data_IF_446591156882
#
_entry.id   IF_446591156882
#
_cell.length_a   1.000
_cell.length_b   1.000
_cell.length_c   1.000
_cell.angle_alpha   90.00
_cell.angle_beta   90.00
_cell.angle_gamma   90.00
#
_symmetry.space_group_name_H-M   'P 1'
#
loop_
_entity.id
_entity.type
_entity.pdbx_description
1 polymer ?
#
# COMPACT_ATOMS: atom_id res chain seq x y z
N UNK A 1 -22.49 -50.94 -50.57
CA UNK A 1 -21.92 -50.90 -49.19
C UNK A 1 -20.35 -50.78 -49.74
N UNK A 2 -19.73 -50.03 -48.65
CA UNK A 2 -19.36 -48.70 -47.91
C UNK A 2 -17.74 -47.90 -48.12
N UNK A 3 -17.78 -46.74 -48.47
CA UNK A 3 -16.87 -45.69 -47.92
C UNK A 3 -15.48 -46.16 -47.37
N UNK A 4 -14.52 -45.90 -47.81
CA UNK A 4 -14.10 -44.59 -46.88
C UNK A 4 -13.06 -43.27 -47.73
N UNK A 5 -13.40 -42.06 -47.99
CA UNK A 5 -12.04 -41.36 -48.02
C UNK A 5 -11.06 -41.03 -46.71
N UNK A 6 -10.06 -40.59 -47.25
CA UNK A 6 -9.09 -40.55 -46.21
C UNK A 6 -8.47 -38.84 -46.83
N UNK A 7 -9.29 -37.83 -45.89
CA UNK A 7 -8.80 -36.55 -45.98
C UNK A 7 -7.80 -36.29 -45.10
N UNK A 8 -6.59 -35.95 -45.93
CA UNK A 8 -5.52 -35.64 -44.70
C UNK A 8 -6.05 -34.24 -43.40
N UNK A 9 -6.55 -34.25 -42.67
CA UNK A 9 -6.20 -33.34 -42.01
C UNK A 9 -5.28 -33.00 -41.35
N UNK A 10 -4.84 -31.74 -41.75
CA UNK A 10 -3.40 -31.29 -40.63
C UNK A 10 -4.38 -30.56 -40.06
N UNK A 11 -3.66 -31.14 -38.55
CA UNK A 11 -3.93 -30.31 -37.40
C UNK A 11 -3.16 -29.27 -37.19
N UNK A 12 -3.74 -27.97 -37.32
CA UNK A 12 -2.82 -26.74 -36.49
C UNK A 12 -2.93 -26.66 -35.39
N UNK A 13 -1.85 -27.30 -34.92
CA UNK A 13 -1.29 -26.87 -33.21
C UNK A 13 -1.58 -25.65 -32.80
N UNK A 14 -2.89 -25.05 -32.43
CA UNK A 14 -2.35 -23.78 -32.05
C UNK A 14 -2.06 -23.67 -30.58
N UNK A 15 -1.05 -23.12 -30.23
CA UNK A 15 -0.36 -23.51 -29.42
C UNK A 15 -0.83 -21.76 -28.38
N UNK A 16 -1.61 -22.06 -27.74
CA UNK A 16 -2.43 -20.63 -27.09
C UNK A 16 -1.20 -20.29 -25.76
N UNK A 17 -0.57 -19.38 -26.49
CA UNK A 17 0.57 -19.13 -25.35
C UNK A 17 -0.52 -17.80 -24.81
N UNK A 18 -0.96 -18.64 -23.13
CA UNK A 18 -1.56 -18.12 -21.84
C UNK A 18 -0.20 -16.83 -21.51
N UNK A 19 -0.25 -15.69 -22.07
CA UNK A 19 0.11 -14.87 -21.44
C UNK A 19 -0.24 -14.63 -20.25
N UNK A 20 0.31 -15.26 -19.13
CA UNK A 20 0.24 -14.42 -17.77
C UNK A 20 0.17 -13.06 -18.06
N UNK A 21 -0.66 -12.76 -17.75
CA UNK A 21 -0.60 -10.60 -17.62
C UNK A 21 0.09 -10.42 -16.87
N UNK A 22 1.22 -9.95 -16.68
CA UNK A 22 2.51 -9.69 -15.88
C UNK A 22 1.90 -8.73 -14.70
N UNK A 23 1.41 -9.08 -13.74
CA UNK A 23 1.21 -8.59 -12.68
C UNK A 23 2.10 -7.43 -12.26
N UNK A 24 2.33 -6.38 -13.02
CA UNK A 24 3.31 -5.14 -13.02
C UNK A 24 2.74 -4.20 -13.67
N UNK A 25 2.16 -3.44 -12.19
CA UNK A 25 1.40 -1.99 -12.55
C UNK A 25 1.95 -1.53 -11.63
N UNK A 26 2.15 0.40 -11.94
CA UNK A 26 2.33 1.62 -12.03
C UNK A 26 1.13 2.02 -11.95
N UNK A 27 0.74 2.74 -10.68
CA UNK A 27 -0.30 3.61 -10.95
C UNK A 27 -0.28 5.11 -10.29
N UNK A 28 -0.23 6.30 -11.13
CA UNK A 28 -0.04 7.56 -9.93
C UNK A 28 -1.41 8.16 -10.26
N UNK A 29 -1.35 8.93 -9.27
CA UNK A 29 -2.11 9.81 -8.82
C UNK A 29 -1.92 10.90 -8.22
N UNK A 30 -2.81 12.17 -8.86
CA UNK A 30 -2.37 13.63 -7.91
C UNK A 30 -3.76 14.37 -7.55
N UNK A 31 -3.78 14.38 -6.57
CA UNK A 31 -4.82 14.94 -5.96
C UNK A 31 -4.80 16.33 -5.54
N UNK A 32 -5.72 17.18 -5.24
CA UNK A 32 -5.68 18.36 -4.68
C UNK A 32 -7.07 18.77 -3.61
N UNK A 33 -6.56 19.14 -2.51
CA UNK A 33 -7.41 19.53 -1.21
C UNK A 33 -7.85 20.56 -1.49
N UNK A 34 -9.00 20.98 -1.10
CA UNK A 34 -9.71 22.59 -1.47
C UNK A 34 -10.17 22.32 0.68
N UNK A 35 -10.24 23.21 0.75
CA UNK A 35 -10.40 23.99 2.31
C UNK A 35 -11.48 25.03 1.97
N UNK A 36 -13.08 25.06 2.48
CA UNK A 36 -13.74 26.58 1.93
C UNK A 36 -13.44 26.93 0.71
N UNK A 37 -13.36 26.28 -0.90
CA UNK A 37 -13.25 26.34 -1.71
C UNK A 37 -11.76 26.71 -1.87
N UNK A 38 -10.72 27.22 -1.08
CA UNK A 38 -9.43 27.41 -1.80
C UNK A 38 -8.65 25.97 -1.58
N UNK A 39 -7.15 26.47 -2.39
CA UNK A 39 -6.54 25.05 -2.23
C UNK A 39 -5.78 25.31 -1.06
N UNK A 40 -5.74 24.03 -0.19
CA UNK A 40 -5.05 23.53 1.08
C UNK A 40 -3.78 22.79 1.08
N UNK A 41 -3.75 22.20 -0.20
CA UNK A 41 -2.51 20.61 -0.49
C UNK A 41 -2.75 20.31 -1.43
N UNK A 42 -2.07 19.16 -1.82
CA UNK A 42 -1.62 18.49 -2.59
C UNK A 42 -1.13 17.36 -1.96
N UNK A 43 -1.48 16.38 -3.25
CA UNK A 43 -1.44 14.89 -2.66
C UNK A 43 -0.66 14.01 -4.01
N UNK A 44 0.38 13.94 -3.78
CA UNK A 44 1.18 12.84 -4.65
C UNK A 44 1.14 11.06 -4.42
N UNK A 45 0.56 10.50 -4.96
CA UNK A 45 0.61 9.20 -4.71
C UNK A 45 1.12 7.59 -6.21
N UNK A 46 2.09 7.46 -5.55
CA UNK A 46 2.81 6.54 -6.66
C UNK A 46 2.30 4.86 -5.92
N UNK A 47 1.96 3.75 -6.87
CA UNK A 47 1.26 2.39 -6.30
C UNK A 47 2.39 1.95 -7.24
N UNK A 48 2.62 0.68 -6.45
CA UNK A 48 3.83 0.06 -7.81
C UNK A 48 3.09 -1.55 -7.37
N UNK A 49 2.73 -2.08 -8.03
CA UNK A 49 2.12 -3.96 -7.87
C UNK A 49 2.85 -4.81 -8.67
N UNK A 50 3.79 -5.24 -8.43
CA UNK A 50 4.74 -6.76 -8.90
C UNK A 50 4.31 -7.88 -8.63
N UNK A 51 4.85 -8.79 -9.32
CA UNK A 51 4.27 -10.24 -9.27
C UNK A 51 4.42 -10.82 -7.78
N UNK A 52 4.93 -10.51 -6.91
CA UNK A 52 5.04 -11.11 -5.58
C UNK A 52 5.23 -9.48 -4.29
N UNK A 53 5.33 -8.47 -4.98
CA UNK A 53 5.57 -7.13 -3.96
C UNK A 53 4.91 -6.16 -4.37
N UNK A 54 4.94 -5.28 -3.59
CA UNK A 54 3.94 -3.52 -3.35
C UNK A 54 5.35 -2.73 -3.18
N UNK A 55 5.10 -1.31 -3.41
CA UNK A 55 6.31 -0.42 -3.36
C UNK A 55 4.96 0.45 -3.41
N UNK A 56 4.36 1.17 -2.52
CA UNK A 56 3.58 2.34 -2.35
C UNK A 56 4.34 3.44 -1.76
N UNK A 57 4.22 5.06 -2.02
CA UNK A 57 4.76 6.04 -2.28
C UNK A 57 3.45 7.02 -2.04
N UNK A 58 3.64 7.74 -0.97
CA UNK A 58 2.63 9.09 -0.73
C UNK A 58 3.79 10.44 -0.83
N UNK A 59 3.23 11.46 -1.25
CA UNK A 59 3.99 13.07 -0.53
C UNK A 59 2.96 13.95 -0.74
N UNK A 60 2.66 14.53 0.44
CA UNK A 60 2.03 15.66 0.92
C UNK A 60 2.31 16.79 0.97
N UNK A 61 2.05 18.03 0.69
CA UNK A 61 2.34 19.16 1.08
C UNK A 61 1.39 20.11 1.06
N UNK A 62 1.27 21.31 1.75
CA UNK A 62 0.37 21.99 2.49
C UNK A 62 0.88 23.10 0.98
N UNK A 63 -0.37 23.95 0.55
CA UNK A 63 -1.04 25.11 0.11
C UNK A 63 -1.43 25.76 0.07
N UNK A 64 -1.17 27.00 -0.54
CA UNK A 64 -2.28 28.63 -0.02
C UNK A 64 -1.65 28.87 1.30
N UNK A 65 -2.76 29.25 1.81
CA UNK A 65 -2.99 29.48 3.33
C UNK A 65 -2.39 28.77 4.55
N UNK A 66 -2.73 27.40 4.20
CA UNK A 66 -2.65 25.92 4.60
C UNK A 66 -1.08 25.85 4.91
N UNK A 67 -0.26 26.04 4.47
CA UNK A 67 1.78 26.38 3.98
C UNK A 67 1.97 27.46 4.88
N UNK A 68 1.61 28.73 4.71
CA UNK A 68 1.88 29.82 5.47
C UNK A 68 2.00 29.40 7.60
N UNK A 69 1.16 28.81 7.65
CA UNK A 69 0.83 28.72 9.03
C UNK A 69 1.97 27.04 9.18
N UNK A 70 1.55 25.92 8.57
CA UNK A 70 1.85 24.59 9.11
C UNK A 70 3.10 24.39 8.32
N UNK A 71 3.61 24.91 7.22
CA UNK A 71 5.14 24.52 6.34
C UNK A 71 4.99 22.73 6.11
N UNK A 72 3.30 22.30 5.95
CA UNK A 72 3.76 20.85 6.40
C UNK A 72 4.03 20.39 4.81
N UNK A 73 5.15 19.32 5.35
CA UNK A 73 5.72 18.32 4.00
C UNK A 73 6.21 17.31 5.00
N UNK A 74 4.98 15.98 4.07
CA UNK A 74 5.54 14.64 4.51
C UNK A 74 5.25 13.55 3.28
N UNK A 75 6.09 12.75 3.46
CA UNK A 75 6.01 11.57 2.60
C UNK A 75 6.30 10.47 3.07
N UNK A 76 5.84 9.39 2.86
CA UNK A 76 5.93 8.08 3.27
C UNK A 76 5.93 6.87 2.11
N UNK A 77 6.92 5.89 2.50
CA UNK A 77 6.74 4.82 1.55
C UNK A 77 6.62 3.09 2.44
N UNK A 78 5.84 2.47 1.55
CA UNK A 78 5.68 1.17 2.22
C UNK A 78 6.06 0.00 1.32
N UNK A 79 6.85 -1.09 1.76
CA UNK A 79 7.26 -1.91 0.76
C UNK A 79 6.43 -3.29 1.62
N UNK A 80 6.55 -4.52 1.17
CA UNK A 80 6.19 -5.74 1.40
C UNK A 80 5.95 -6.43 0.04
N UNK A 81 5.59 -7.57 0.72
CA UNK A 81 4.81 -8.72 -0.09
C UNK A 81 3.26 -8.70 -0.73
N UNK A 82 3.12 -9.30 -1.90
CA UNK A 82 1.48 -9.20 -2.30
C UNK A 82 1.85 -10.82 -2.55
N UNK A 83 0.50 -11.25 -2.37
CA UNK A 83 -0.11 -12.63 -2.97
C UNK A 83 -1.59 -12.43 -3.43
N UNK A 84 -2.18 -13.15 -4.47
CA UNK A 84 -3.41 -12.99 -5.16
C UNK A 84 -4.54 -13.21 -4.13
N UNK A 85 -4.22 -14.14 -3.23
CA UNK A 85 -5.61 -14.45 -2.19
C UNK A 85 -4.63 -14.40 -0.85
N UNK A 86 -3.89 -13.29 -0.33
CA UNK A 86 -3.74 -13.23 0.49
C UNK A 86 -3.60 -11.68 1.01
N UNK A 87 -3.55 -11.38 2.55
CA UNK A 87 -3.97 -9.78 2.55
C UNK A 87 -2.16 -9.25 2.23
N UNK A 88 -2.00 -7.98 1.90
CA UNK A 88 -0.72 -7.59 2.26
C UNK A 88 0.48 -7.64 3.12
N UNK A 89 1.41 -8.78 3.39
CA UNK A 89 2.47 -8.59 4.06
C UNK A 89 3.53 -7.58 3.94
N UNK A 90 3.45 -6.39 4.98
CA UNK A 90 4.22 -5.16 5.31
C UNK A 90 5.80 -5.77 5.46
N UNK A 91 6.21 -5.12 4.86
CA UNK A 91 8.39 -5.75 5.85
C UNK A 91 8.93 -4.58 6.00
N UNK A 92 8.30 -3.61 5.70
CA UNK A 92 8.58 -1.91 5.81
C UNK A 92 7.93 -0.66 5.89
N UNK A 93 8.15 0.22 6.22
CA UNK A 93 7.31 1.44 6.29
C UNK A 93 8.03 2.57 6.52
N UNK A 94 8.56 3.54 6.68
CA UNK A 94 9.28 5.15 6.28
C UNK A 94 8.34 5.97 6.02
N UNK A 95 8.51 7.28 6.94
CA UNK A 95 7.58 8.04 7.05
C UNK A 95 8.33 9.12 7.61
N UNK A 96 8.37 10.68 6.77
CA UNK A 96 9.41 11.42 7.11
C UNK A 96 8.02 12.79 6.69
N UNK A 97 8.42 13.93 7.74
CA UNK A 97 7.68 14.79 8.22
C UNK A 97 8.30 16.09 8.55
N UNK A 98 7.90 17.46 7.84
CA UNK A 98 8.46 18.85 8.29
C UNK A 98 7.37 19.22 8.82
N UNK A 99 7.76 20.13 9.60
CA UNK A 99 6.68 21.48 10.34
C UNK A 99 7.29 22.58 10.62
N UNK A 100 6.57 24.07 10.38
CA UNK A 100 6.80 25.03 10.53
C UNK A 100 7.95 24.77 11.74
N UNK A 101 7.94 23.87 13.58
CA UNK A 101 8.77 23.91 14.92
C UNK A 101 8.98 22.62 14.84
N UNK A 102 9.22 21.67 13.62
CA UNK A 102 9.71 20.61 14.04
C UNK A 102 9.98 19.70 12.80
N UNK A 103 11.36 19.90 12.29
CA UNK A 103 12.47 19.33 10.97
C UNK A 103 12.51 17.78 10.82
N UNK A 104 12.40 17.58 9.63
CA UNK A 104 13.57 16.15 9.79
C UNK A 104 12.59 14.93 10.88
N UNK A 105 11.58 15.27 11.50
CA UNK A 105 10.93 13.70 11.66
C UNK A 105 10.60 13.06 10.93
N UNK A 106 11.37 12.04 11.30
CA UNK A 106 10.79 10.53 10.85
C UNK A 106 10.65 9.39 11.63
N UNK A 107 9.66 8.56 10.91
CA UNK A 107 8.76 7.20 11.51
C UNK A 107 9.31 6.39 10.93
N UNK A 108 9.36 5.23 11.48
CA UNK A 108 9.90 4.44 10.71
C UNK A 108 9.37 2.71 11.39
N UNK A 109 8.67 1.71 10.61
CA UNK A 109 8.39 0.67 11.14
C UNK A 109 9.20 -0.73 10.20
N UNK A 110 9.34 -1.93 10.82
CA UNK A 110 9.90 -3.08 10.66
C UNK A 110 9.09 -3.82 11.05
N UNK A 111 8.35 -5.18 10.36
CA UNK A 111 7.93 -6.25 10.67
C UNK A 111 8.60 -7.36 10.42
N UNK A 112 7.99 -7.80 11.67
CA UNK A 112 8.58 -9.32 11.47
C UNK A 112 7.69 -10.27 11.99
N UNK A 113 7.71 -11.41 11.72
CA UNK A 113 7.01 -12.49 12.36
C UNK A 113 8.15 -13.12 13.54
N UNK A 114 6.84 -13.08 14.84
CA UNK A 114 7.18 -13.98 15.94
C UNK A 114 6.02 -14.17 16.65
N UNK A 115 6.06 -15.87 16.85
CA UNK A 115 5.41 -16.92 17.44
C UNK A 115 4.04 -16.82 16.30
N UNK A 116 4.41 -16.83 15.50
CA UNK A 116 2.96 -16.97 14.43
C UNK A 116 2.12 -15.93 13.88
N UNK A 117 2.69 -14.37 14.40
CA UNK A 117 2.01 -13.38 14.60
C UNK A 117 2.90 -11.96 13.48
N UNK A 118 2.68 -11.36 13.19
CA UNK A 118 3.55 -10.28 12.14
C UNK A 118 3.48 -9.14 13.62
N UNK A 119 4.46 -8.78 13.82
CA UNK A 119 4.28 -7.65 14.87
C UNK A 119 5.35 -6.12 13.92
N UNK A 120 4.36 -4.75 14.49
CA UNK A 120 5.12 -3.77 13.99
C UNK A 120 6.08 -3.12 14.92
N UNK A 121 7.30 -3.49 14.38
CA UNK A 121 8.28 -2.48 15.61
C UNK A 121 9.11 -1.39 15.04
N UNK A 122 9.05 -0.09 15.97
CA UNK A 122 9.91 0.85 15.77
C UNK A 122 11.65 0.74 15.19
N UNK A 123 11.57 0.80 13.87
CA UNK A 123 12.62 0.91 12.64
C UNK A 123 13.92 1.81 13.79
N UNK A 124 15.07 1.67 13.34
CA UNK A 124 16.35 1.92 13.86
C UNK A 124 16.16 3.57 13.89
N UNK A 125 15.78 4.14 12.77
CA UNK A 125 15.83 5.44 12.19
C UNK A 125 14.64 6.13 12.58
N UNK A 126 13.64 5.64 13.59
CA UNK A 126 12.78 6.39 13.98
C UNK A 126 13.22 7.48 14.66
N UNK A 127 12.35 9.03 14.55
CA UNK A 127 12.63 9.47 15.77
C UNK A 127 11.37 9.95 16.36
N UNK A 128 10.60 9.19 16.91
CA UNK A 128 9.32 9.29 17.27
C UNK A 128 9.79 9.21 18.92
N UNK A 129 9.92 10.44 19.53
CA UNK A 129 9.79 10.52 21.06
C UNK A 129 9.07 9.87 21.73
N UNK A 130 7.54 9.91 21.61
CA UNK A 130 6.41 9.02 21.68
C UNK A 130 6.69 7.38 22.09
N UNK A 131 6.78 6.91 23.57
CA UNK A 131 6.39 5.16 23.81
C UNK A 131 6.15 4.27 23.05
N UNK A 132 6.48 3.34 22.61
CA UNK A 132 5.94 2.42 21.46
C UNK A 132 4.61 1.96 22.43
N UNK A 133 3.65 1.43 21.33
CA UNK A 133 2.36 1.17 21.80
C UNK A 133 2.96 -0.67 22.35
N UNK A 134 2.03 -1.17 23.28
CA UNK A 134 2.10 -2.54 23.71
C UNK A 134 2.14 -3.65 22.88
N UNK A 135 2.31 -4.47 22.76
CA UNK A 135 2.83 -5.32 21.89
C UNK A 135 1.21 -6.11 20.92
N UNK A 136 0.13 -6.03 21.73
CA UNK A 136 -1.46 -6.16 22.18
C UNK A 136 -2.06 -5.15 20.28
N UNK A 137 -1.42 -3.77 20.33
CA UNK A 137 -1.78 -3.38 19.97
C UNK A 137 -1.03 -3.06 18.00
N UNK A 138 0.41 -3.71 18.11
CA UNK A 138 1.65 -3.95 16.92
C UNK A 138 1.23 -5.36 16.53
N UNK A 139 0.28 -6.17 16.76
CA UNK A 139 0.27 -7.28 16.18
C UNK A 139 -0.72 -7.66 15.23
N UNK A 140 -0.28 -8.32 14.04
CA UNK A 140 -1.25 -8.35 13.23
C UNK A 140 -2.14 -7.06 12.49
N UNK A 141 -1.59 -5.72 12.12
CA UNK A 141 -1.32 -4.77 11.96
C UNK A 141 -0.95 -4.76 10.77
N UNK A 142 -1.14 -3.82 10.07
CA UNK A 142 -0.89 -2.91 8.74
C UNK A 142 -0.35 -1.34 9.06
N UNK A 143 0.65 -1.25 8.29
CA UNK A 143 0.73 0.49 8.10
C UNK A 143 -0.36 0.85 7.11
N UNK A 144 -0.15 2.60 7.52
CA UNK A 144 -1.27 3.23 6.49
C UNK A 144 -1.48 2.44 4.63
N UNK A 145 -0.17 2.50 4.39
CA UNK A 145 -0.13 2.18 3.09
C UNK A 145 -0.27 1.05 2.44
N UNK A 146 -0.05 0.02 3.46
CA UNK A 146 -0.41 -0.93 3.26
C UNK A 146 -1.67 -1.61 3.44
N UNK A 147 -1.98 -0.89 3.98
CA UNK A 147 -3.84 -1.03 4.45
C UNK A 147 -4.26 -0.10 3.53
N UNK A 148 -4.01 0.57 2.57
CA UNK A 148 -4.47 1.21 1.05
C UNK A 148 -4.51 0.08 0.03
N UNK A 149 -2.96 -1.08 0.15
CA UNK A 149 -3.02 -1.59 -0.68
C UNK A 149 -4.34 -2.95 -0.29
N UNK A 150 -4.30 -3.11 0.96
CA UNK A 150 -5.48 -4.29 1.02
C UNK A 150 -7.10 -4.19 0.73
N UNK A 151 -7.19 -2.57 1.11
CA UNK A 151 -8.77 -2.32 0.94
C UNK A 151 -8.91 -2.64 -0.51
N UNK A 152 -7.29 -1.95 -1.61
CA UNK A 152 -7.81 -1.98 -3.48
C UNK A 152 -7.65 -3.58 -3.75
N UNK A 153 -6.93 -4.59 -3.26
CA UNK A 153 -7.06 -5.56 -3.22
C UNK A 153 -8.98 -6.66 -2.97
N UNK A 154 -9.35 -6.20 -1.73
CA UNK A 154 -10.44 -6.12 -1.54
C UNK A 154 -11.64 -5.79 -2.69
N UNK A 155 -11.53 -4.50 -3.09
CA UNK A 155 -12.10 -4.21 -4.05
C UNK A 155 -12.27 -4.49 -5.01
N UNK A 156 -10.93 -4.88 -5.70
CA UNK A 156 -10.74 -5.53 -6.75
C UNK A 156 -10.84 -7.17 -6.73
N UNK A 157 -11.22 -7.78 -5.74
CA UNK A 157 -11.77 -9.25 -5.94
C UNK A 157 -13.49 -9.04 -6.13
N UNK A 158 -14.08 -7.69 -5.53
CA UNK A 158 -15.44 -7.48 -5.63
C UNK A 158 -15.70 -7.28 -4.62
N UNK A 159 -15.38 -7.28 -3.77
CA UNK A 159 -15.76 -7.51 -2.11
C UNK A 159 -16.41 -6.23 -2.01
N UNK A 160 -17.88 -6.24 -2.09
CA UNK A 160 -18.82 -5.44 -1.51
C UNK A 160 -19.49 -4.30 -0.16
N UNK A 161 -19.34 -5.98 0.79
CA UNK A 161 -19.06 -5.71 2.30
C UNK A 161 -18.61 -5.49 2.89
N UNK A 162 -18.78 -5.25 4.05
CA UNK A 162 -18.20 -4.13 5.03
C UNK A 162 -16.68 -5.32 5.60
N UNK A 163 -15.33 -4.74 5.77
CA UNK A 163 -14.45 -5.30 5.97
C UNK A 163 -13.08 -4.42 6.98
N UNK A 164 -12.89 -5.32 7.90
CA UNK A 164 -11.83 -4.03 9.08
C UNK A 164 -10.52 -4.50 8.55
N UNK A 165 -9.81 -2.98 8.24
CA UNK A 165 -8.34 -3.21 7.81
C UNK A 165 -7.80 -2.97 9.90
N UNK A 166 -7.05 -3.77 10.13
CA UNK A 166 -6.34 -2.85 11.45
C UNK A 166 -4.97 -2.27 11.19
N UNK A 167 -4.96 -0.77 10.94
CA UNK A 167 -3.86 -0.39 10.68
C UNK A 167 -3.04 0.37 11.57
N UNK A 168 -1.74 0.28 12.37
CA UNK A 168 -1.07 0.83 12.89
C UNK A 168 -0.41 1.78 12.08
N UNK A 169 -0.24 3.36 12.84
CA UNK A 169 0.90 4.49 12.02
C UNK A 169 1.88 4.29 12.59
N UNK A 170 2.70 3.58 13.50
CA UNK A 170 3.42 4.00 14.33
C UNK A 170 3.40 4.85 15.62
N UNK A 171 2.51 5.48 15.78
CA UNK A 171 1.98 6.06 17.10
C UNK A 171 1.14 5.86 17.90
N UNK A 172 -0.30 5.12 16.68
CA UNK A 172 -1.36 4.80 17.10
C UNK A 172 -2.29 3.68 16.35
N UNK A 173 -3.05 2.69 16.99
CA UNK A 173 -3.60 1.88 16.58
C UNK A 173 -5.03 2.28 16.87
N UNK A 174 -5.50 2.16 15.04
CA UNK A 174 -6.83 2.43 14.40
C UNK A 174 -7.43 1.10 13.22
N UNK A 175 -9.26 1.22 13.28
CA UNK A 175 -9.30 0.18 12.50
C UNK A 175 -10.21 1.11 10.97
N UNK A 176 -9.95 0.65 10.02
CA UNK A 176 -10.73 1.23 8.80
C UNK A 176 -11.35 0.22 8.60
N UNK A 177 -12.83 0.41 8.12
CA UNK A 177 -14.29 0.17 7.81
C UNK A 177 -14.87 0.47 6.73
#
# INVERSE_FOLDING_TARGET
MPRRLLGAAAALALSSVASAAAFGGEMAGLYQAYWAGLPAGDIKLVLRDDPGAYRDEIAIRSEGLAWLFTKFRGTAVAEGKLAADKPPAPDHYDAHYDLRKSHGKRQTMRFASRASALFADRGPDDTSERPQLADEFRKNVLDPLSALTAIRQELRRGNRGTFTVPVYDGARRFDVI
#
